data_IF_634050116398
#
_entry.id   IF_634050116398
#
_cell.length_a   1.000
_cell.length_b   1.000
_cell.length_c   1.000
_cell.angle_alpha   90.00
_cell.angle_beta   90.00
_cell.angle_gamma   90.00
#
_symmetry.space_group_name_H-M   'P 1'
#
loop_
_entity.id
_entity.type
_entity.pdbx_description
1 polymer ?
#
# COMPACT_ATOMS: atom_id res chain seq x y z
N UNK A 1 20.26 -9.44 -21.64
CA UNK A 1 20.76 -9.72 -20.04
C UNK A 1 19.49 -9.07 -19.01
N UNK A 2 18.66 -9.42 -18.18
CA UNK A 2 18.60 -8.63 -17.22
C UNK A 2 18.22 -9.65 -15.80
N UNK A 3 18.96 -9.28 -15.30
CA UNK A 3 19.63 -10.29 -13.67
C UNK A 3 20.05 -9.09 -12.77
N UNK A 4 19.58 -7.87 -12.34
CA UNK A 4 19.88 -7.31 -11.78
C UNK A 4 18.80 -6.25 -10.93
N UNK A 5 17.68 -6.73 -10.41
CA UNK A 5 16.68 -5.91 -9.59
C UNK A 5 16.10 -6.91 -7.86
N UNK A 6 16.90 -7.57 -7.85
CA UNK A 6 16.40 -8.14 -6.54
C UNK A 6 16.85 -8.46 -5.02
N UNK A 7 17.88 -6.97 -4.50
CA UNK A 7 18.33 -7.65 -3.58
C UNK A 7 17.91 -5.61 -2.97
N UNK A 8 16.80 -4.95 -2.63
CA UNK A 8 16.86 -4.40 -1.63
C UNK A 8 15.82 -4.20 -1.52
N UNK A 9 15.27 -5.29 -0.29
CA UNK A 9 14.28 -4.87 0.69
C UNK A 9 13.96 -4.93 1.95
N UNK A 10 15.36 -5.45 2.61
CA UNK A 10 15.19 -5.78 4.03
C UNK A 10 15.60 -5.07 4.87
N UNK A 11 15.32 -3.48 4.83
CA UNK A 11 16.16 -2.39 5.35
C UNK A 11 15.37 -1.02 6.36
N UNK A 12 13.88 -1.78 5.92
CA UNK A 12 13.18 -0.48 6.63
C UNK A 12 12.21 -0.55 8.16
N UNK A 13 12.60 -1.82 8.73
CA UNK A 13 11.08 -1.78 10.16
C UNK A 13 11.46 -1.00 10.94
N UNK A 14 12.20 -0.04 11.13
CA UNK A 14 12.40 1.17 12.26
C UNK A 14 12.38 2.34 12.13
N UNK A 15 12.51 3.00 11.05
CA UNK A 15 11.64 4.77 11.12
C UNK A 15 10.93 5.28 10.90
N UNK A 16 10.12 6.28 12.22
CA UNK A 16 9.32 6.70 12.65
C UNK A 16 8.93 7.23 10.92
N UNK A 17 7.74 6.98 10.59
CA UNK A 17 7.05 7.02 9.93
C UNK A 17 6.91 8.43 8.87
N UNK A 18 7.29 9.46 8.91
CA UNK A 18 6.75 10.75 8.34
C UNK A 18 6.33 10.76 7.14
N UNK A 19 5.49 10.99 6.50
CA UNK A 19 4.61 11.28 5.39
C UNK A 19 5.55 11.19 4.61
N UNK A 20 5.77 10.07 3.70
CA UNK A 20 6.76 10.02 2.34
C UNK A 20 5.70 10.10 0.90
N UNK A 21 6.51 11.27 0.50
CA UNK A 21 5.69 11.71 -0.70
C UNK A 21 6.92 10.60 -1.74
N UNK A 22 6.39 9.63 -2.82
CA UNK A 22 7.11 8.94 -3.54
C UNK A 22 7.06 9.67 -4.92
N UNK A 23 7.66 9.85 -5.49
CA UNK A 23 8.16 10.47 -7.39
C UNK A 23 8.09 9.51 -7.99
N UNK A 24 7.87 9.20 -9.21
CA UNK A 24 7.59 7.94 -10.64
C UNK A 24 8.88 8.82 -11.28
N UNK A 25 9.25 8.16 -12.05
CA UNK A 25 9.91 8.26 -13.26
C UNK A 25 9.48 9.65 -14.47
N UNK A 26 8.01 9.67 -13.81
CA UNK A 26 7.57 10.92 -14.84
C UNK A 26 7.01 12.72 -13.77
N UNK A 27 7.44 12.31 -12.72
CA UNK A 27 7.70 13.29 -11.47
C UNK A 27 6.05 13.38 -10.99
N UNK A 28 5.76 12.33 -10.95
CA UNK A 28 3.85 12.46 -10.23
C UNK A 28 4.52 12.07 -8.81
N UNK A 29 3.40 12.84 -7.69
CA UNK A 29 3.59 12.65 -6.31
C UNK A 29 2.57 11.48 -5.99
N UNK A 30 3.21 10.25 -5.64
CA UNK A 30 2.39 9.12 -4.53
C UNK A 30 2.65 9.26 -3.33
N UNK A 31 1.35 9.42 -2.49
CA UNK A 31 1.05 9.41 -1.15
C UNK A 31 -0.01 8.40 -0.74
N UNK A 32 0.10 7.94 0.37
CA UNK A 32 -1.26 7.26 0.86
C UNK A 32 -1.32 7.38 2.35
N UNK A 33 -2.40 7.34 3.08
CA UNK A 33 -2.92 7.89 4.39
C UNK A 33 -4.33 6.58 4.82
N UNK A 34 -3.89 6.15 5.70
CA UNK A 34 -4.63 5.16 6.56
C UNK A 34 -5.97 5.69 7.18
N UNK A 35 -6.72 5.55 7.00
CA UNK A 35 -7.96 5.55 7.40
C UNK A 35 -8.69 4.50 8.82
N UNK A 36 -9.23 5.20 9.59
CA UNK A 36 -9.59 4.76 10.51
C UNK A 36 -11.19 4.90 10.61
N UNK A 37 -12.17 3.34 10.02
CA UNK A 37 -13.50 2.96 9.90
C UNK A 37 -14.49 3.30 10.95
N UNK A 38 -15.90 3.28 10.82
CA UNK A 38 -16.54 3.55 11.94
C UNK A 38 -16.78 2.10 12.51
N UNK A 39 -16.42 0.72 12.21
CA UNK A 39 -16.37 -0.20 13.04
C UNK A 39 -15.08 -0.80 13.37
N UNK A 40 -13.90 0.25 13.61
CA UNK A 40 -13.00 0.33 14.46
C UNK A 40 -11.76 -0.36 13.40
N UNK A 41 -12.38 -0.85 12.61
CA UNK A 41 -11.29 -1.34 11.50
C UNK A 41 -10.61 -0.71 10.91
N UNK A 42 -9.68 -0.44 10.24
CA UNK A 42 -8.68 0.23 9.15
C UNK A 42 -8.55 0.11 7.71
N UNK A 43 -8.29 1.10 6.84
CA UNK A 43 -8.41 1.26 5.73
C UNK A 43 -7.30 1.99 5.21
N UNK A 44 -7.31 1.97 3.74
CA UNK A 44 -5.95 3.36 3.24
C UNK A 44 -6.55 3.73 1.87
N UNK A 45 -6.18 5.17 1.66
CA UNK A 45 -6.69 5.76 0.72
C UNK A 45 -4.84 5.67 0.15
N UNK A 46 -4.53 6.01 -1.39
CA UNK A 46 -3.35 6.29 -2.58
C UNK A 46 -4.02 7.27 -3.09
N UNK A 47 -3.02 8.28 -3.08
CA UNK A 47 -3.09 9.45 -3.62
C UNK A 47 -2.25 10.09 -5.31
N UNK A 48 -2.21 9.89 -6.28
CA UNK A 48 -0.90 11.04 -7.45
C UNK A 48 -1.49 11.97 -7.45
N UNK A 49 -0.77 13.43 -7.15
CA UNK A 49 -0.75 14.48 -7.50
C UNK A 49 -1.77 15.28 -6.67
N UNK A 50 -1.90 14.48 -5.50
CA UNK A 50 -3.01 15.23 -4.65
C UNK A 50 -4.35 14.72 -4.84
N UNK A 51 -4.54 13.93 -5.57
CA UNK A 51 -5.54 13.74 -6.26
C UNK A 51 -6.40 12.08 -5.92
N UNK A 52 -7.43 11.69 -4.94
CA UNK A 52 -7.80 10.30 -4.78
C UNK A 52 -7.39 9.40 -6.13
N UNK A 53 -6.45 8.38 -5.84
CA UNK A 53 -6.35 7.27 -6.80
C UNK A 53 -7.40 5.91 -6.67
N UNK A 54 -7.06 5.39 -5.43
CA UNK A 54 -7.55 4.21 -4.50
C UNK A 54 -7.98 4.30 -3.10
N UNK A 55 -9.28 4.40 -2.84
CA UNK A 55 -10.11 4.21 -1.68
C UNK A 55 -10.38 3.15 -1.50
N UNK A 56 -9.63 2.17 -0.20
CA UNK A 56 -9.88 0.93 0.03
C UNK A 56 -10.31 0.68 1.72
N UNK A 57 -11.32 0.89 2.07
CA UNK A 57 -11.75 0.52 3.27
C UNK A 57 -11.55 -0.76 4.06
N UNK A 58 -11.90 -1.72 2.92
CA UNK A 58 -12.02 -3.33 3.46
C UNK A 58 -10.46 -4.00 2.80
N UNK A 59 -10.17 -5.07 3.53
CA UNK A 59 -9.13 -6.59 3.32
C UNK A 59 -9.19 -6.18 1.70
N UNK A 60 -8.57 -5.80 0.67
CA UNK A 60 -8.28 -6.18 -0.55
C UNK A 60 -8.32 -8.22 -1.04
N UNK A 61 -9.21 -8.77 -1.67
CA UNK A 61 -9.46 -9.77 -2.21
C UNK A 61 -9.77 -10.89 -1.13
N UNK A 62 -9.96 -10.54 0.29
CA UNK A 62 -10.91 -11.14 1.32
C UNK A 62 -12.77 -10.97 1.00
N UNK A 63 -13.58 -11.71 0.77
CA UNK A 63 -15.14 -11.70 1.05
C UNK A 63 -15.80 -11.23 1.96
N UNK A 64 -16.45 -10.00 1.70
CA UNK A 64 -16.57 -9.03 3.16
C UNK A 64 -16.56 -7.74 2.46
N UNK A 65 -17.09 -6.78 3.76
CA UNK A 65 -16.89 -5.37 4.04
C UNK A 65 -16.01 -5.02 5.06
N UNK A 66 -15.12 -5.83 5.60
CA UNK A 66 -14.44 -5.78 6.66
C UNK A 66 -13.31 -4.91 6.31
N UNK A 67 -12.27 -4.03 7.32
CA UNK A 67 -11.09 -3.22 7.34
C UNK A 67 -10.34 -4.00 7.84
N UNK A 68 -8.64 -3.65 8.02
CA UNK A 68 -7.97 -4.28 8.84
C UNK A 68 -8.01 -4.35 10.15
N UNK A 69 -7.57 -5.25 10.70
CA UNK A 69 -7.89 -5.20 11.83
C UNK A 69 -6.82 -4.24 13.23
N UNK A 70 -6.19 -3.70 12.34
CA UNK A 70 -3.85 -2.82 13.01
C UNK A 70 -4.15 -1.99 11.82
N UNK A 71 -3.87 -1.25 12.03
CA UNK A 71 -3.48 0.53 11.28
C UNK A 71 -2.00 0.09 10.72
N UNK A 72 -1.50 -0.74 10.99
CA UNK A 72 0.12 -1.49 10.84
C UNK A 72 -0.11 -2.20 9.60
N UNK A 73 -1.39 -3.30 9.14
CA UNK A 73 -1.46 -4.07 8.29
C UNK A 73 -2.57 -3.32 7.41
N UNK A 74 -2.79 -2.31 7.41
CA UNK A 74 -3.44 -1.38 6.41
C UNK A 74 -2.40 -0.55 6.01
N UNK A 75 -1.17 -0.31 6.54
CA UNK A 75 -0.03 0.48 6.14
C UNK A 75 1.16 -0.33 4.85
N UNK A 76 1.15 -1.43 5.51
CA UNK A 76 2.29 -2.59 4.68
C UNK A 76 1.39 -2.51 3.36
N UNK A 77 0.06 -3.06 3.14
CA UNK A 77 -0.29 -3.03 2.35
C UNK A 77 -0.64 -1.89 1.10
N UNK A 78 -1.06 -0.89 1.69
CA UNK A 78 -0.95 0.75 1.14
C UNK A 78 0.43 0.70 0.39
N UNK A 79 1.36 0.17 1.33
CA UNK A 79 2.78 0.69 0.32
C UNK A 79 2.79 -0.31 -0.66
N UNK A 80 2.31 -1.69 -0.33
CA UNK A 80 2.07 -2.54 -1.49
C UNK A 80 1.29 -2.18 -2.77
N UNK A 81 0.42 -1.45 -2.62
CA UNK A 81 -0.27 -0.58 -3.77
C UNK A 81 0.34 0.63 -4.02
N UNK A 82 1.08 1.55 -3.44
CA UNK A 82 1.63 2.20 -4.03
C UNK A 82 3.42 1.95 -4.49
N UNK A 83 4.11 0.80 -4.16
CA UNK A 83 5.12 0.38 -5.16
C UNK A 83 4.52 -0.69 -6.47
N UNK A 84 3.41 -0.56 -6.36
CA UNK A 84 2.63 -1.41 -7.93
C UNK A 84 2.36 0.08 -8.64
N UNK A 85 1.94 0.65 -8.20
CA UNK A 85 2.09 2.13 -8.99
C UNK A 85 2.55 3.12 -9.67
N UNK A 86 3.98 2.61 -8.74
CA UNK A 86 5.15 3.47 -9.09
C UNK A 86 5.65 2.70 -10.35
N UNK A 87 5.77 1.42 -10.05
CA UNK A 87 6.18 0.28 -11.23
C UNK A 87 5.38 -0.18 -12.39
N UNK A 88 4.20 1.15 -12.37
CA UNK A 88 3.68 1.28 -13.54
C UNK A 88 2.06 0.42 -13.83
N UNK A 89 1.95 -0.27 -12.80
CA UNK A 89 0.49 -0.92 -12.43
C UNK A 89 -0.26 -0.03 -12.53
N UNK A 90 -1.41 -0.02 -13.60
CA UNK A 90 -2.51 0.79 -13.85
C UNK A 90 -3.21 0.62 -12.83
N UNK A 91 -4.04 -1.25 -12.40
CA UNK A 91 -4.46 -1.88 -11.60
C UNK A 91 -3.50 -2.49 -10.80
N UNK A 92 -3.21 -1.58 -9.40
CA UNK A 92 -2.70 -2.57 -8.62
C UNK A 92 -3.69 -3.29 -7.45
N UNK A 93 -3.91 -4.57 -7.96
CA UNK A 93 -4.43 -5.77 -7.21
C UNK A 93 -3.43 -6.11 -6.42
N UNK A 94 -4.11 -6.93 -5.24
CA UNK A 94 -3.59 -7.13 -3.86
C UNK A 94 -4.26 -8.95 -4.24
N UNK A 95 -3.14 -9.80 -4.12
CA UNK A 95 -3.93 -11.31 -4.03
C UNK A 95 -3.87 -11.70 -2.30
N UNK A 96 -4.55 -12.79 -1.66
CA UNK A 96 -4.49 -13.31 -0.70
C UNK A 96 -2.48 -13.64 -0.32
N UNK A 97 -1.98 -14.21 -1.46
CA UNK A 97 -0.52 -14.46 -0.69
C UNK A 97 0.26 -13.44 -0.62
N UNK A 98 -0.10 -12.10 -1.59
CA UNK A 98 0.65 -11.18 -0.88
C UNK A 98 0.87 -10.71 0.28
N UNK A 99 -0.81 -10.61 0.64
CA UNK A 99 -0.77 -10.25 2.18
C UNK A 99 -0.25 -11.62 3.33
N UNK A 100 -0.59 -12.52 2.68
CA UNK A 100 0.22 -13.64 3.72
C UNK A 100 1.50 -13.06 3.87
N UNK A 101 2.19 -13.47 3.15
CA UNK A 101 3.58 -12.87 2.78
C UNK A 101 4.09 -11.48 3.70
N UNK A 102 3.06 -10.60 3.45
CA UNK A 102 3.19 -9.42 4.16
C UNK A 102 2.88 -9.19 5.96
N UNK A 103 2.44 -10.39 5.91
CA UNK A 103 2.14 -10.83 7.57
C UNK A 103 0.77 -9.44 7.79
N UNK A 104 -0.03 -9.60 7.08
CA UNK A 104 -1.03 -8.44 6.73
C UNK A 104 -2.55 -9.04 7.22
N UNK A 105 -2.61 -10.20 7.35
CA UNK A 105 -3.30 -11.47 7.50
C UNK A 105 -2.84 -12.04 8.49
#
# INVERSE_FOLDING_TARGET
MPHLLLLVSLLFFGLPRNFHNYNDHDGRIYSYKILKNGDQTFGYDVYADGKLLVHQPNVPALPGNRGFVSRESAEIVARLVLRKLLNGDKLPTVSIDEMRKLNAI
#
